data_IF_799354017639
#
_entry.id   IF_799354017639
#
_cell.length_a   1.000
_cell.length_b   1.000
_cell.length_c   1.000
_cell.angle_alpha   90.00
_cell.angle_beta   90.00
_cell.angle_gamma   90.00
#
_symmetry.space_group_name_H-M   'P 1'
#
loop_
_entity.id
_entity.type
_entity.pdbx_description
1 polymer ?
#
# COMPACT_ATOMS: atom_id res chain seq x y z
N UNK A 1 13.43 -6.81 -6.05
CA UNK A 1 14.31 -7.53 -5.45
C UNK A 1 13.54 -7.44 -4.63
N UNK A 2 13.50 -9.19 -3.75
CA UNK A 2 13.37 -10.15 -2.95
C UNK A 2 13.00 -9.95 -1.45
N UNK A 3 14.36 -9.04 -1.30
CA UNK A 3 14.19 -8.89 0.20
C UNK A 3 13.42 -8.65 1.24
N UNK A 4 12.50 -7.84 0.98
CA UNK A 4 10.47 -8.06 1.65
C UNK A 4 10.08 -9.14 1.68
N UNK A 5 10.70 -10.13 0.64
CA UNK A 5 8.98 -10.95 -0.16
C UNK A 5 7.88 -10.75 -0.09
N UNK A 6 7.75 -9.23 -0.66
CA UNK A 6 6.61 -8.20 -0.56
C UNK A 6 5.99 -8.31 -2.36
N UNK A 7 6.66 -9.15 -3.05
CA UNK A 7 6.82 -8.57 -4.42
C UNK A 7 5.70 -9.27 -5.39
N UNK A 8 5.13 -10.72 -4.67
CA UNK A 8 3.92 -11.07 -5.13
C UNK A 8 2.46 -10.39 -4.29
N UNK A 9 2.62 -9.92 -3.44
CA UNK A 9 1.88 -9.38 -2.53
C UNK A 9 1.37 -8.19 -3.40
N UNK A 10 2.55 -7.30 -3.60
CA UNK A 10 1.92 -5.72 -4.24
C UNK A 10 1.39 -6.45 -5.29
N UNK A 11 1.34 -7.15 -5.91
CA UNK A 11 0.71 -7.84 -7.29
C UNK A 11 -0.43 -8.03 -6.84
N UNK A 12 -0.85 -8.81 -6.28
CA UNK A 12 -2.16 -8.76 -5.98
C UNK A 12 -2.92 -7.90 -5.38
N UNK A 13 -2.40 -7.02 -4.36
CA UNK A 13 -2.85 -5.82 -3.85
C UNK A 13 -3.28 -4.66 -5.14
N UNK A 14 -2.29 -4.97 -6.02
CA UNK A 14 -2.78 -3.92 -7.38
C UNK A 14 -4.08 -4.80 -7.87
N UNK A 15 -3.74 -6.23 -8.08
CA UNK A 15 -5.13 -6.72 -9.12
C UNK A 15 -6.45 -6.35 -8.26
N UNK A 16 -6.43 -6.53 -7.21
CA UNK A 16 -7.58 -6.44 -6.01
C UNK A 16 -7.64 -4.76 -6.14
N UNK A 17 -7.20 -3.94 -5.93
CA UNK A 17 -7.66 -2.66 -6.03
C UNK A 17 -8.10 -2.13 -7.35
N UNK A 18 -7.49 -2.48 -8.47
CA UNK A 18 -8.22 -2.49 -10.11
C UNK A 18 -9.65 -2.94 -9.86
N UNK A 19 -9.89 -4.13 -9.29
CA UNK A 19 -11.59 -4.83 -8.77
C UNK A 19 -11.73 -4.36 -8.49
N UNK A 20 -11.65 -3.21 -7.00
CA UNK A 20 -12.65 -2.22 -6.26
C UNK A 20 -12.67 -1.31 -7.33
N UNK A 21 -12.06 -0.54 -7.59
CA UNK A 21 -12.17 0.87 -8.64
C UNK A 21 -13.19 0.65 -9.03
N UNK A 22 -13.10 -0.41 -10.27
CA UNK A 22 -13.76 -0.88 -11.31
C UNK A 22 -15.10 -1.52 -11.28
N UNK A 23 -15.68 -2.10 -9.60
CA UNK A 23 -16.43 -2.55 -9.10
C UNK A 23 -17.94 -0.91 -9.59
N UNK A 24 -19.02 -2.23 -9.22
CA UNK A 24 -20.29 -1.09 -9.80
C UNK A 24 -20.25 0.24 -8.50
N UNK A 25 -19.75 -0.21 -7.31
CA UNK A 25 -19.83 0.70 -6.21
C UNK A 25 -19.19 2.06 -6.57
N UNK A 26 -18.22 2.31 -6.99
CA UNK A 26 -17.61 3.75 -7.73
C UNK A 26 -17.77 4.21 -9.16
N UNK A 27 -18.55 3.17 -9.79
CA UNK A 27 -18.91 4.06 -11.51
C UNK A 27 -17.55 4.16 -12.36
N UNK A 28 -16.49 4.28 -12.19
CA UNK A 28 -14.96 4.43 -13.11
C UNK A 28 -15.26 3.65 -13.72
N UNK A 29 -15.97 2.39 -14.76
CA UNK A 29 -16.09 2.08 -15.64
C UNK A 29 -16.76 3.26 -16.37
N UNK A 30 -17.37 4.03 -16.25
CA UNK A 30 -18.00 5.14 -17.32
C UNK A 30 -16.69 6.49 -17.28
N UNK A 31 -15.73 6.12 -16.51
CA UNK A 31 -14.47 7.19 -16.37
C UNK A 31 -13.17 6.26 -15.99
N UNK A 32 -13.01 5.56 -17.24
CA UNK A 32 -11.37 4.57 -17.01
C UNK A 32 -10.36 5.62 -16.42
N UNK A 33 -10.70 6.66 -17.52
CA UNK A 33 -9.13 7.56 -16.95
C UNK A 33 -9.46 7.97 -15.14
N UNK A 34 -10.50 8.34 -14.88
CA UNK A 34 -10.59 8.57 -13.30
C UNK A 34 -10.17 7.74 -12.42
N UNK A 35 -10.49 6.75 -13.06
CA UNK A 35 -10.61 5.29 -12.00
C UNK A 35 -9.16 5.04 -11.85
N UNK A 36 -8.31 4.87 -12.98
CA UNK A 36 -6.23 5.16 -13.53
C UNK A 36 -6.19 5.49 -12.52
N UNK A 37 -6.04 6.89 -12.79
CA UNK A 37 -5.54 7.97 -12.10
C UNK A 37 -5.33 7.87 -9.83
N UNK A 38 -6.93 7.68 -9.53
CA UNK A 38 -7.35 6.99 -8.54
C UNK A 38 -6.07 5.78 -8.00
N UNK A 39 -6.35 4.70 -8.71
CA UNK A 39 -4.96 3.79 -8.83
C UNK A 39 -3.84 4.12 -8.98
N UNK A 40 -3.42 4.88 -9.57
CA UNK A 40 -1.82 4.94 -9.23
C UNK A 40 -1.59 6.03 -8.11
N UNK A 41 -2.90 7.35 -7.73
CA UNK A 41 -2.24 7.93 -6.59
C UNK A 41 -2.57 6.65 -5.19
N UNK A 42 -3.10 6.05 -4.95
CA UNK A 42 -2.98 4.97 -4.04
C UNK A 42 -1.88 3.89 -3.77
N UNK A 43 -1.54 3.40 -5.13
CA UNK A 43 -0.89 2.05 -5.23
C UNK A 43 0.09 2.63 -5.52
N UNK A 44 0.82 3.62 -6.22
CA UNK A 44 2.51 3.81 -6.20
C UNK A 44 3.22 4.28 -5.08
N UNK A 45 2.46 4.91 -4.35
CA UNK A 45 3.18 5.31 -3.05
C UNK A 45 3.66 4.28 -2.19
N UNK A 46 2.66 3.38 -1.97
CA UNK A 46 2.70 1.78 -1.31
C UNK A 46 3.41 1.41 -2.17
N UNK A 47 3.58 0.90 -3.07
CA UNK A 47 4.59 0.14 -3.88
C UNK A 47 6.26 0.87 -3.83
N UNK A 48 6.07 1.88 -4.42
CA UNK A 48 7.54 2.32 -4.09
C UNK A 48 8.13 2.30 -2.80
N UNK A 49 7.71 2.67 -1.90
CA UNK A 49 7.61 2.29 -0.34
C UNK A 49 8.03 0.89 -0.03
N UNK A 50 7.26 -0.13 -0.43
CA UNK A 50 8.18 -1.44 -0.31
C UNK A 50 9.70 -1.66 -1.20
N UNK A 51 9.93 -1.11 -2.44
CA UNK A 51 10.42 -1.36 -3.14
C UNK A 51 11.62 -0.53 -2.35
N UNK A 52 11.66 0.71 -1.65
CA UNK A 52 12.63 1.27 -1.28
C UNK A 52 12.98 0.22 -0.13
N UNK A 53 12.04 0.00 1.02
CA UNK A 53 12.29 -0.83 2.16
C UNK A 53 13.28 -2.20 1.57
N UNK A 54 12.88 -2.92 0.44
CA UNK A 54 13.16 -3.76 -0.09
C UNK A 54 15.03 -3.73 -0.47
N UNK A 55 15.19 -2.27 -1.42
CA UNK A 55 16.46 -1.81 -1.25
C UNK A 55 17.40 -2.12 -0.34
N UNK A 56 16.77 -1.18 0.82
CA UNK A 56 17.70 -1.05 1.73
C UNK A 56 17.94 -2.13 2.91
N UNK A 57 17.06 -3.28 2.79
CA UNK A 57 17.33 -4.48 3.43
C UNK A 57 18.16 -5.33 2.31
N UNK A 58 18.55 -5.09 1.46
CA UNK A 58 19.50 -5.60 0.87
C UNK A 58 21.27 -5.32 1.34
N UNK A 59 21.20 -4.16 1.45
CA UNK A 59 22.17 -3.87 2.51
C UNK A 59 22.32 -4.03 4.20
N UNK A 60 21.25 -4.04 4.77
CA UNK A 60 20.68 -3.73 5.91
C UNK A 60 19.64 -4.85 6.53
N UNK A 61 19.95 -6.11 6.84
CA UNK A 61 19.36 -7.37 6.95
C UNK A 61 18.37 -6.82 8.12
N UNK A 62 18.76 -5.82 8.97
CA UNK A 62 17.41 -5.39 10.44
C UNK A 62 16.73 -4.76 9.48
N UNK A 63 16.28 -4.47 8.62
CA UNK A 63 15.15 -3.86 7.52
C UNK A 63 14.05 -4.38 7.22
N UNK A 64 14.64 -6.15 6.95
CA UNK A 64 13.70 -7.24 6.62
C UNK A 64 12.75 -7.15 7.87
N UNK A 65 11.17 -6.96 7.28
CA UNK A 65 10.11 -7.00 8.32
C UNK A 65 9.87 -8.38 8.65
N UNK A 66 10.61 -9.65 8.51
CA UNK A 66 10.23 -10.88 8.83
C UNK A 66 11.48 -11.44 10.17
N UNK A 67 13.02 -10.85 9.79
CA UNK A 67 13.49 -11.22 10.86
C UNK A 67 13.68 -10.60 12.47
N UNK A 68 12.65 -9.36 13.02
CA UNK A 68 12.52 -8.68 13.75
C UNK A 68 11.13 -8.84 14.07
N UNK A 69 11.08 -10.11 15.09
CA UNK A 69 9.96 -10.17 16.03
C UNK A 69 9.69 -9.04 16.93
N UNK A 70 9.32 -7.95 16.46
CA UNK A 70 8.83 -6.75 17.42
C UNK A 70 7.82 -6.95 18.05
N UNK A 71 7.79 -6.36 19.18
CA UNK A 71 6.65 -6.24 20.15
C UNK A 71 5.68 -4.93 19.38
N UNK A 72 4.73 -4.61 19.81
CA UNK A 72 3.81 -3.60 19.32
C UNK A 72 4.23 -2.49 19.71
N UNK A 73 5.36 -2.39 21.23
CA UNK A 73 6.20 -1.02 21.24
C UNK A 73 7.08 -0.88 20.30
N UNK A 74 7.85 -1.94 19.73
CA UNK A 74 8.82 -1.93 19.10
C UNK A 74 8.66 -1.79 17.94
N UNK A 75 7.72 -2.45 17.12
CA UNK A 75 7.03 -1.74 15.62
C UNK A 75 6.36 -0.50 15.38
N UNK A 76 6.19 0.41 16.89
CA UNK A 76 5.74 1.52 16.69
C UNK A 76 6.42 2.30 16.21
N UNK A 77 8.03 2.60 17.36
CA UNK A 77 9.13 2.76 16.99
C UNK A 77 9.88 2.68 15.52
N UNK A 78 10.02 1.40 15.47
CA UNK A 78 10.91 1.16 13.97
C UNK A 78 9.99 1.71 12.84
N UNK A 79 8.36 1.73 12.94
CA UNK A 79 7.47 2.60 11.98
C UNK A 79 7.71 4.24 12.22
N UNK A 80 8.00 4.82 13.36
CA UNK A 80 8.18 6.06 13.32
C UNK A 80 10.29 6.20 12.85
N UNK A 81 11.20 5.87 12.70
CA UNK A 81 12.19 5.40 12.09
C UNK A 81 12.03 5.27 10.80
N UNK A 82 10.96 5.06 10.02
CA UNK A 82 10.43 5.14 8.39
C UNK A 82 10.87 3.20 8.02
N UNK A 83 10.93 2.60 8.85
CA UNK A 83 10.79 1.09 9.15
C UNK A 83 9.96 0.78 8.47
N UNK A 84 9.88 -0.35 7.48
CA UNK A 84 8.82 -0.94 6.94
C UNK A 84 8.52 -2.31 8.32
N UNK A 85 6.97 -2.15 8.41
CA UNK A 85 6.71 -3.13 9.38
C UNK A 85 5.99 -4.19 8.88
N UNK A 86 5.63 -5.17 9.55
CA UNK A 86 5.23 -6.32 9.12
C UNK A 86 3.38 -5.97 9.41
N UNK A 87 3.01 -5.10 10.36
CA UNK A 87 1.87 -4.91 10.88
C UNK A 87 1.26 -3.66 9.54
N UNK A 88 1.90 -2.95 9.05
CA UNK A 88 1.74 -1.95 8.41
C UNK A 88 1.44 -3.06 6.76
N UNK A 89 2.15 -3.97 6.49
CA UNK A 89 1.89 -5.15 5.44
C UNK A 89 0.75 -5.43 5.74
N UNK A 90 0.44 -6.11 7.03
CA UNK A 90 -0.90 -7.54 6.64
C UNK A 90 -1.74 -6.67 7.71
N UNK A 91 -2.07 -5.44 8.10
CA UNK A 91 -3.05 -5.06 8.32
C UNK A 91 -3.79 -3.66 7.83
N UNK A 92 -3.30 -3.55 6.19
CA UNK A 92 -3.50 -3.09 5.11
C UNK A 92 -4.90 -2.89 4.76
N UNK A 93 -5.96 -2.20 5.40
CA UNK A 93 -7.70 -2.21 5.01
C UNK A 93 -7.49 -1.01 3.62
N UNK A 94 -7.71 -1.92 2.72
CA UNK A 94 -7.82 -1.24 1.37
C UNK A 94 -8.96 -0.57 0.62
N UNK A 95 -9.96 -1.40 1.30
CA UNK A 95 -11.36 -0.79 0.96
C UNK A 95 -11.47 0.62 1.73
N UNK A 96 -11.24 0.12 3.29
CA UNK A 96 -11.20 1.73 4.05
C UNK A 96 -10.28 2.95 3.31
N UNK A 97 -9.14 3.02 2.71
CA UNK A 97 -8.33 3.48 2.37
C UNK A 97 -9.04 4.09 0.80
N UNK A 98 -9.21 3.05 0.07
CA UNK A 98 -9.92 3.55 -1.17
C UNK A 98 -11.39 4.37 -0.89
N UNK A 99 -12.25 4.14 0.06
CA UNK A 99 -13.26 4.77 0.20
C UNK A 99 -12.70 6.37 0.79
N UNK A 100 -12.27 6.26 1.61
CA UNK A 100 -11.54 7.90 1.98
C UNK A 100 -11.45 8.75 1.08
N UNK A 101 -10.45 8.36 0.02
CA UNK A 101 -9.99 8.81 -1.05
C UNK A 101 -10.87 9.55 -2.18
N UNK A 102 -11.74 8.61 -2.41
CA UNK A 102 -12.96 8.79 -3.51
C UNK A 102 -13.73 9.86 -2.34
N UNK A 103 -14.05 9.44 -1.67
CA UNK A 103 -15.17 10.97 -0.69
C UNK A 103 -14.40 12.10 -1.11
N UNK A 104 -13.28 12.20 -0.64
CA UNK A 104 -12.18 13.32 -0.41
C UNK A 104 -12.70 13.77 -2.20
N UNK A 105 -11.94 13.14 -2.91
CA UNK A 105 -12.16 13.41 -4.66
C UNK A 105 -13.88 13.94 -5.10
N UNK A 106 -14.86 13.31 -4.45
CA UNK A 106 -16.16 14.17 -5.23
C UNK A 106 -16.34 15.44 -4.35
N UNK A 107 -15.81 15.64 -2.88
CA UNK A 107 -16.07 16.91 -2.07
C UNK A 107 -15.39 17.74 -2.67
N UNK A 108 -14.08 17.72 -3.40
CA UNK A 108 -13.29 18.76 -3.76
C UNK A 108 -14.32 19.27 -5.49
N UNK A 109 -15.18 18.50 -6.15
CA UNK A 109 -16.16 19.01 -7.50
C UNK A 109 -17.66 19.36 -6.90
N UNK A 110 -17.71 19.78 -5.70
CA UNK A 110 -18.82 20.16 -5.11
C UNK A 110 -18.68 22.00 -5.04
#
# INVERSE_FOLDING_TARGET
MPHQSQGTCQAIEDAAALGIFFSNKYKFTQDVTAGLKLYQAIRKPRASRVQAASARAMENLNERIGFTSLTPHDATLAAAEGKLTVNEMNTYDMHGHIAALVETLYKDQM
#
